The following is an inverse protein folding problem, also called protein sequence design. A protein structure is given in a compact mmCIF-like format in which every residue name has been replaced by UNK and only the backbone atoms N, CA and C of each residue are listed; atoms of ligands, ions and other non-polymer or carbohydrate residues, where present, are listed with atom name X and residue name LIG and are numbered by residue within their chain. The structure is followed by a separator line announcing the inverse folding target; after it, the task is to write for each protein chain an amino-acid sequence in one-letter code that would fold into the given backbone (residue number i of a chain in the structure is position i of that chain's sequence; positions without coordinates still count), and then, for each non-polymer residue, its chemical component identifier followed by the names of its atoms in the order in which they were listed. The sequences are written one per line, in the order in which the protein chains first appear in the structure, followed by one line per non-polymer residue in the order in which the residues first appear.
data_IF_843162321200
#
_entry.id   IF_843162321200
#
_cell.length_a   1.000
_cell.length_b   1.000
_cell.length_c   1.000
_cell.angle_alpha   90.00
_cell.angle_beta   90.00
_cell.angle_gamma   90.00
#
_symmetry.space_group_name_H-M   'P 1'
#
loop_
_entity.id
_entity.type
_entity.pdbx_description
1 polymer ?
#
# COMPACT_ATOMS: atom_id res chain seq x y z
N UNK A 1 12.61 18.23 11.96
CA UNK A 1 12.51 17.52 10.60
C UNK A 1 11.46 16.62 10.63
N UNK A 2 10.65 16.74 10.40
CA UNK A 2 9.79 15.46 9.68
C UNK A 2 10.63 14.17 9.26
N UNK A 3 10.38 13.17 10.22
CA UNK A 3 10.57 11.96 10.14
C UNK A 3 10.90 11.53 8.53
N UNK A 4 11.71 10.79 7.45
CA UNK A 4 10.82 10.69 6.19
C UNK A 4 9.93 9.26 6.28
N UNK A 5 8.74 9.81 6.32
CA UNK A 5 7.56 9.09 6.10
C UNK A 5 7.80 7.44 6.20
N UNK A 6 8.10 6.42 7.42
CA UNK A 6 8.25 5.13 7.46
C UNK A 6 7.52 4.44 5.78
N UNK A 7 7.92 3.60 5.06
CA UNK A 7 7.41 3.48 4.28
C UNK A 7 6.14 2.67 4.34
N UNK A 8 4.87 2.61 4.24
CA UNK A 8 3.67 2.13 4.32
C UNK A 8 2.86 2.32 3.16
N UNK A 9 2.90 1.08 2.18
CA UNK A 9 1.99 0.92 1.75
C UNK A 9 0.68 0.95 1.76
N UNK A 10 0.19 0.37 2.80
CA UNK A 10 -1.07 0.61 3.47
C UNK A 10 -1.71 1.95 3.11
N UNK A 11 -0.85 3.12 4.15
CA UNK A 11 -1.82 3.98 4.16
C UNK A 11 -1.20 5.27 2.89
N UNK A 12 -0.54 4.75 2.19
CA UNK A 12 -0.27 5.79 1.08
C UNK A 12 -1.68 5.27 -0.07
N UNK A 13 -1.79 3.74 -0.15
CA UNK A 13 -3.12 3.31 -0.64
C UNK A 13 -4.27 4.01 -0.40
N UNK A 14 -4.48 4.21 1.64
CA UNK A 14 -5.68 5.00 1.25
C UNK A 14 -5.59 6.43 0.98
N UNK A 15 -4.30 6.90 1.05
CA UNK A 15 -4.42 8.40 1.02
C UNK A 15 -4.71 8.87 -0.35
N UNK A 16 -3.91 7.63 -1.19
CA UNK A 16 -4.40 8.06 -2.90
C UNK A 16 -5.85 7.65 -3.50
N UNK A 17 -6.70 6.94 -2.50
CA UNK A 17 -8.16 6.61 -3.08
C UNK A 17 -8.76 7.43 -2.87
N UNK A 18 -8.45 8.42 -1.39
CA UNK A 18 -9.45 9.27 -0.60
C UNK A 18 -9.03 10.53 -1.65
N UNK A 19 -7.80 10.91 -2.50
CA UNK A 19 -7.68 11.90 -2.98
C UNK A 19 -8.17 11.74 -4.39
N UNK A 20 -8.67 10.73 -4.77
CA UNK A 20 -9.02 9.81 -6.53
C UNK A 20 -10.35 11.14 -6.21
N UNK A 21 -11.35 11.35 -5.20
CA UNK A 21 -12.51 12.34 -5.80
C UNK A 21 -12.15 13.79 -6.03
N UNK A 22 -10.66 14.03 -5.29
CA UNK A 22 -10.09 15.51 -5.96
C UNK A 22 -9.61 15.68 -7.33
N UNK A 23 -9.57 14.64 -7.93
CA UNK A 23 -9.11 14.61 -9.47
C UNK A 23 -9.45 15.53 -10.11
N UNK A 24 -8.38 16.73 -10.84
CA UNK A 24 -9.07 17.20 -11.66
C UNK A 24 -9.43 17.03 -13.03
N UNK A 25 -9.05 15.80 -13.54
CA UNK A 25 -9.24 14.94 -14.36
C UNK A 25 -9.35 13.95 -14.93
N UNK A 26 -9.73 12.99 -15.73
CA UNK A 26 -9.71 11.75 -16.06
C UNK A 26 -8.41 11.11 -16.29
N UNK A 27 -7.41 12.18 -16.61
CA UNK A 27 -6.28 11.61 -16.79
C UNK A 27 -5.31 11.22 -15.48
N UNK A 28 -5.89 12.16 -14.35
CA UNK A 28 -5.05 12.36 -13.35
C UNK A 28 -5.86 11.29 -12.23
N UNK A 29 -6.83 11.05 -12.08
CA UNK A 29 -7.58 9.67 -11.73
C UNK A 29 -7.21 8.81 -11.84
N UNK A 30 -7.10 8.57 -13.28
CA UNK A 30 -6.48 7.13 -14.00
C UNK A 30 -4.92 6.80 -13.51
N UNK A 31 -4.05 7.88 -13.25
CA UNK A 31 -2.75 8.08 -12.71
C UNK A 31 -2.64 7.72 -11.26
N UNK A 32 -3.64 8.20 -10.33
CA UNK A 32 -3.56 7.85 -9.20
C UNK A 32 -4.08 6.15 -9.21
N UNK A 33 -5.01 5.61 -9.83
CA UNK A 33 -5.87 4.61 -9.91
C UNK A 33 -3.86 3.24 -10.13
N UNK A 34 -3.41 3.91 -11.09
CA UNK A 34 -2.15 3.57 -11.50
C UNK A 34 -0.94 2.74 -10.61
N UNK A 35 -1.33 3.79 -9.54
CA UNK A 35 0.05 3.78 -8.78
C UNK A 35 -0.26 3.03 -7.31
N UNK A 36 -1.99 3.13 -7.19
CA UNK A 36 -2.81 2.08 -6.52
C UNK A 36 -2.47 0.83 -6.61
N UNK A 37 -2.59 0.73 -7.70
CA UNK A 37 -2.48 -0.70 -8.36
C UNK A 37 -0.78 -1.10 -8.66
N UNK A 38 0.33 -0.32 -8.62
CA UNK A 38 1.59 -0.42 -8.17
C UNK A 38 1.79 -0.72 -6.55
N UNK A 39 1.00 0.03 -6.13
CA UNK A 39 0.90 0.05 -4.35
C UNK A 39 0.28 -1.74 -4.02
N UNK A 40 -0.55 -2.09 -4.92
CA UNK A 40 -1.19 -3.53 -4.58
C UNK A 40 -0.20 -4.30 -4.32
N UNK A 41 1.28 -4.27 -5.81
CA UNK A 41 2.19 -5.34 -5.94
C UNK A 41 3.21 -5.62 -4.42
N UNK A 42 3.13 -4.49 -3.89
CA UNK A 42 3.88 -4.17 -2.47
C UNK A 42 3.32 -4.78 -1.21
N UNK A 43 1.74 -4.87 -1.50
CA UNK A 43 0.70 -4.88 -0.28
C UNK A 43 -0.24 -5.90 -0.75
N UNK A 44 -0.44 -6.97 -1.56
CA UNK A 44 -1.26 -7.69 -2.00
C UNK A 44 -2.35 -8.39 -0.89
N UNK A 45 -3.40 -8.13 -1.35
CA UNK A 45 -4.76 -8.41 -0.23
C UNK A 45 -5.52 -9.84 -1.13
N UNK A 46 -6.19 -10.67 -0.02
CA UNK A 46 -6.58 -11.42 -0.21
C UNK A 46 -8.40 -11.57 -1.12
N UNK A 47 -8.98 -12.17 -1.26
CA UNK A 47 -10.33 -11.95 -1.89
C UNK A 47 -11.62 -11.52 -0.51
N UNK A 48 -10.97 -11.40 0.46
CA UNK A 48 -11.87 -10.20 1.51
C UNK A 48 -11.24 -9.29 1.87
N UNK A 49 -10.59 -8.81 0.70
CA UNK A 49 -9.70 -7.49 0.98
C UNK A 49 -8.86 -7.40 2.29
N UNK A 50 -8.62 -8.53 2.81
CA UNK A 50 -7.78 -8.60 3.88
C UNK A 50 -6.48 -8.97 3.27
N UNK A 51 -5.44 -8.35 3.88
CA UNK A 51 -3.42 -8.66 4.00
C UNK A 51 -3.48 -10.11 4.00
N UNK A 52 -3.67 -10.25 5.29
CA UNK A 52 -3.18 -11.65 5.94
C UNK A 52 -2.11 -12.21 5.70
N UNK A 53 -1.76 -13.07 5.68
CA UNK A 53 -0.12 -13.43 5.36
C UNK A 53 0.66 -12.94 4.02
N UNK A 54 0.00 -12.54 3.33
CA UNK A 54 0.57 -12.38 1.75
C UNK A 54 1.47 -11.23 1.82
N UNK A 55 2.68 -11.35 2.56
CA UNK A 55 3.87 -10.02 2.53
C UNK A 55 4.55 -10.79 1.32
N UNK A 56 5.30 -9.10 1.38
CA UNK A 56 6.18 -9.03 0.27
C UNK A 56 7.46 -8.26 1.23
N UNK A 57 8.78 -8.53 0.91
CA UNK A 57 9.88 -8.12 1.36
C UNK A 57 9.76 -5.92 1.57
N UNK A 58 8.83 -5.19 0.62
CA UNK A 58 8.27 -4.53 0.79
C UNK A 58 7.17 -3.89 1.32
N UNK A 59 6.42 -5.36 2.23
CA UNK A 59 5.18 -4.83 2.44
C UNK A 59 4.67 -3.65 3.82
N UNK A 60 5.98 -3.18 4.34
CA UNK A 60 5.52 -2.26 5.19
C UNK A 60 5.46 -2.62 6.50
N UNK A 61 4.49 -3.62 6.76
CA UNK A 61 4.51 -4.41 8.13
C UNK A 61 5.97 -3.92 8.79
N UNK A 62 6.04 -3.70 10.31
CA UNK A 62 6.99 -4.55 11.03
C UNK A 62 7.24 -5.90 10.69
N UNK A 63 8.19 -6.56 10.38
CA UNK A 63 8.51 -7.55 10.71
C UNK A 63 8.14 -8.66 11.77
N UNK A 64 6.86 -9.22 11.44
CA UNK A 64 6.33 -10.05 12.57
C UNK A 64 7.70 -11.37 12.77
N UNK A 65 8.62 -11.05 14.00
CA UNK A 65 9.68 -12.21 14.31
C UNK A 65 9.39 -13.16 13.72
N UNK A 66 10.82 -13.30 12.50
CA UNK A 66 10.64 -14.48 12.04
C UNK A 66 10.43 -15.92 13.05
N UNK A 67 9.51 -16.47 13.37
CA UNK A 67 9.65 -17.56 13.74
C UNK A 67 9.34 -18.94 13.19
N UNK A 68 11.00 -18.85 13.30
CA UNK A 68 12.00 -20.19 12.36
C UNK A 68 12.53 -20.05 13.40
N UNK A 69 12.76 -20.53 14.67
CA UNK A 69 13.66 -21.02 15.88
C UNK A 69 14.04 -22.50 15.17
N UNK A 70 15.02 -22.68 13.97
CA UNK A 70 15.68 -23.99 14.31
C UNK A 70 16.16 -24.80 15.54
#
# INVERSE_FOLDING_TARGET
MSNPDRWCPKSLTEKLCAQQVFAPDAFTRNEIGRLVNVLALHRPTGSNGKHGNLHTPTCGCEDAESGVVL
#
